data_IF_085170229645
#
_entry.id   IF_085170229645
#
_cell.length_a   1.000
_cell.length_b   1.000
_cell.length_c   1.000
_cell.angle_alpha   90.00
_cell.angle_beta   90.00
_cell.angle_gamma   90.00
#
_symmetry.space_group_name_H-M   'P 1'
#
loop_
_entity.id
_entity.type
_entity.pdbx_description
1 polymer ?
#
# COMPACT_ATOMS: atom_id res chain seq x y z
N UNK A 1 -0.22 12.59 12.32
CA UNK A 1 0.72 11.23 12.31
C UNK A 1 1.45 11.57 10.97
N UNK A 2 2.89 11.41 10.94
CA UNK A 2 3.40 11.00 9.78
C UNK A 2 4.49 9.84 9.85
N UNK A 3 3.58 9.19 8.90
CA UNK A 3 3.78 7.77 8.82
C UNK A 3 5.30 7.61 7.64
N UNK A 4 6.01 7.11 8.20
CA UNK A 4 7.55 7.39 7.18
C UNK A 4 7.62 5.66 6.85
N UNK A 5 6.96 5.80 5.40
CA UNK A 5 7.02 4.75 4.82
C UNK A 5 8.62 3.99 4.21
N UNK A 6 8.93 3.10 4.72
CA UNK A 6 10.87 2.62 4.33
C UNK A 6 10.14 1.56 2.57
N UNK A 7 10.14 2.00 1.86
CA UNK A 7 10.13 1.51 0.61
C UNK A 7 11.16 0.17 0.66
N UNK A 8 10.64 -1.02 0.89
CA UNK A 8 11.25 -2.15 0.46
C UNK A 8 10.71 -2.67 -0.93
N UNK A 9 12.49 -3.01 -1.69
CA UNK A 9 12.21 -3.27 -3.52
C UNK A 9 11.25 -4.52 -3.70
N UNK A 10 9.88 -3.93 -4.44
CA UNK A 10 9.53 -5.30 -4.98
C UNK A 10 10.25 -6.23 -5.87
N UNK A 11 9.77 -7.55 -5.89
CA UNK A 11 10.03 -8.58 -6.47
C UNK A 11 9.59 -8.41 -7.69
N UNK A 12 10.19 -8.29 -8.99
CA UNK A 12 9.14 -8.27 -10.02
C UNK A 12 8.67 -9.71 -10.71
N UNK A 13 8.18 -10.34 -10.32
CA UNK A 13 7.47 -12.04 -10.98
C UNK A 13 7.54 -11.74 -12.76
N UNK A 14 8.33 -12.27 -13.18
CA UNK A 14 8.72 -12.74 -14.55
C UNK A 14 7.65 -13.44 -15.34
N UNK A 15 6.73 -12.76 -15.86
CA UNK A 15 5.68 -13.44 -17.35
C UNK A 15 6.56 -13.25 -18.31
N UNK A 16 6.34 -14.35 -19.36
CA UNK A 16 7.19 -14.51 -20.43
C UNK A 16 6.30 -14.13 -21.45
N UNK A 17 7.77 -13.40 -22.04
CA UNK A 17 7.86 -13.37 -24.17
C UNK A 17 7.31 -12.22 -24.36
N UNK A 18 8.06 -10.67 -24.50
CA UNK A 18 8.15 -10.14 -25.69
C UNK A 18 7.34 -8.59 -25.42
N UNK A 19 6.46 -8.83 -24.64
CA UNK A 19 5.94 -7.46 -24.16
C UNK A 19 6.10 -7.20 -22.54
N UNK A 20 6.51 -5.35 -22.77
CA UNK A 20 6.21 -5.20 -21.05
C UNK A 20 5.23 -5.17 -20.80
N UNK A 21 4.73 -6.18 -19.53
CA UNK A 21 4.01 -6.24 -19.06
C UNK A 21 3.13 -4.70 -18.35
N UNK A 22 2.09 -3.93 -18.60
CA UNK A 22 1.81 -3.08 -18.60
C UNK A 22 1.13 -3.54 -16.92
N UNK A 23 0.98 -3.97 -16.67
CA UNK A 23 0.24 -4.55 -14.94
C UNK A 23 1.18 -5.19 -14.21
N UNK A 24 1.75 -5.14 -12.96
CA UNK A 24 2.60 -5.58 -11.91
C UNK A 24 1.95 -5.77 -10.62
N UNK A 25 2.18 -6.67 -10.11
CA UNK A 25 1.14 -7.38 -8.73
C UNK A 25 2.41 -7.32 -7.70
N UNK A 26 2.41 -6.73 -6.37
CA UNK A 26 3.14 -6.96 -5.62
C UNK A 26 2.33 -7.35 -4.25
N UNK A 27 3.19 -7.84 -3.50
CA UNK A 27 3.09 -8.38 -1.62
C UNK A 27 3.77 -7.61 -1.25
N UNK A 28 3.64 -6.94 -0.06
CA UNK A 28 4.45 -5.99 0.39
C UNK A 28 4.15 -6.92 2.20
N UNK A 29 4.98 -6.48 2.90
CA UNK A 29 4.97 -6.50 4.43
C UNK A 29 5.52 -5.30 5.38
N UNK A 30 4.98 -4.47 6.19
CA UNK A 30 5.27 -3.43 6.37
C UNK A 30 4.83 -3.76 8.00
N UNK A 31 5.77 -2.84 8.56
CA UNK A 31 5.54 -2.83 10.44
C UNK A 31 4.63 -1.57 10.84
N UNK A 32 3.60 -1.69 10.97
CA UNK A 32 2.32 -0.97 10.88
C UNK A 32 2.49 -0.32 12.58
N UNK A 33 2.64 0.99 13.03
CA UNK A 33 2.86 1.34 14.36
C UNK A 33 1.22 2.24 14.45
N UNK A 34 0.05 1.15 15.14
CA UNK A 34 -1.20 1.68 15.53
C UNK A 34 -1.55 2.92 16.75
N UNK A 35 -1.94 3.79 16.25
CA UNK A 35 -2.59 5.22 17.34
C UNK A 35 -2.63 4.22 19.02
N UNK A 36 -1.86 4.42 20.18
CA UNK A 36 -2.20 3.51 21.51
C UNK A 36 -1.04 3.30 21.91
N UNK A 37 -1.57 2.38 22.97
CA UNK A 37 -0.16 1.70 23.62
C UNK A 37 -0.12 0.46 23.47
N UNK A 38 -0.08 0.20 22.10
CA UNK A 38 -0.14 -0.99 21.37
C UNK A 38 1.17 -1.31 21.06
N UNK A 39 1.16 -2.60 20.96
CA UNK A 39 2.77 -3.16 20.23
C UNK A 39 2.30 -3.16 18.63
N UNK A 40 3.61 -2.80 18.04
CA UNK A 40 3.58 -3.08 16.55
C UNK A 40 2.77 -4.02 16.24
N UNK A 41 2.34 -3.71 15.09
CA UNK A 41 1.56 -4.71 14.13
C UNK A 41 2.09 -5.21 12.68
N UNK A 42 1.84 -6.21 12.36
CA UNK A 42 2.45 -6.49 10.70
C UNK A 42 1.25 -6.16 9.97
N UNK A 43 1.39 -5.42 9.00
CA UNK A 43 0.16 -5.21 8.03
C UNK A 43 0.88 -5.76 6.34
N UNK A 44 -0.19 -6.65 5.76
CA UNK A 44 0.15 -7.19 4.93
C UNK A 44 -0.70 -6.35 3.75
N UNK A 45 -0.16 -5.90 2.34
CA UNK A 45 -0.27 -5.53 1.44
C UNK A 45 0.11 -6.17 0.00
N UNK A 46 -1.47 -6.43 -0.63
CA UNK A 46 -1.22 -6.30 -1.77
C UNK A 46 -1.90 -5.15 -3.20
N UNK A 47 -0.60 -4.77 -3.93
CA UNK A 47 -0.82 -4.01 -4.55
C UNK A 47 -0.60 -4.25 -6.08
N UNK A 48 -1.42 -3.75 -6.87
CA UNK A 48 -1.65 -3.79 -8.46
C UNK A 48 -1.36 -2.53 -9.00
N UNK A 49 -0.35 -2.35 -9.80
CA UNK A 49 0.43 -1.49 -10.08
C UNK A 49 0.31 -1.16 -11.61
N UNK A 50 -0.42 -0.12 -12.61
CA UNK A 50 -0.81 -0.06 -13.59
C UNK A 50 -0.03 0.88 -14.48
N UNK A 51 0.87 0.25 -15.60
CA UNK A 51 1.55 1.83 -16.01
C UNK A 51 0.47 2.31 -16.96
N UNK A 52 0.35 3.16 -16.92
CA UNK A 52 -0.71 4.37 -17.77
C UNK A 52 0.32 4.41 -19.40
N UNK A 53 1.39 4.97 -18.92
CA UNK A 53 2.28 5.91 -19.46
C UNK A 53 3.99 5.55 -19.27
N UNK A 54 4.67 6.17 -19.46
CA UNK A 54 6.24 5.90 -19.35
C UNK A 54 5.98 7.00 -18.17
N UNK A 55 5.39 7.62 -17.42
CA UNK A 55 5.38 8.79 -16.74
C UNK A 55 4.19 8.77 -15.64
N UNK A 56 2.96 8.06 -16.08
CA UNK A 56 2.21 7.88 -15.41
C UNK A 56 1.90 6.02 -14.95
N UNK A 57 1.78 6.44 -13.41
CA UNK A 57 1.58 4.77 -12.93
C UNK A 57 0.21 4.92 -11.66
N UNK A 58 -1.32 4.27 -12.42
CA UNK A 58 -1.93 4.04 -11.03
C UNK A 58 -1.49 2.64 -10.49
N UNK A 59 -1.81 3.14 -9.24
CA UNK A 59 -1.51 1.86 -7.95
C UNK A 59 -2.70 1.69 -7.21
N UNK A 60 -3.58 0.33 -6.87
CA UNK A 60 -4.35 0.51 -5.97
C UNK A 60 -3.89 -0.98 -4.80
N UNK A 61 -4.17 -0.09 -4.06
CA UNK A 61 -3.66 -1.70 -3.22
C UNK A 61 -4.84 -1.93 -1.54
N UNK A 62 -4.82 -3.21 -1.54
CA UNK A 62 -5.82 -3.69 -0.29
C UNK A 62 -4.41 -4.11 0.52
N UNK A 63 -4.42 -3.71 1.93
CA UNK A 63 -3.90 -4.02 3.22
C UNK A 63 -5.00 -4.88 4.58
N UNK A 64 -4.04 -5.57 5.14
CA UNK A 64 -4.95 -6.52 5.98
C UNK A 64 -3.89 -6.36 7.38
N UNK A 65 -4.14 -5.80 8.54
CA UNK A 65 -3.73 -6.04 9.59
C UNK A 65 -4.27 -6.23 11.13
N UNK A 66 -3.79 -7.18 11.53
CA UNK A 66 -4.35 -7.74 13.30
C UNK A 66 -3.44 -7.41 14.20
N UNK A 67 -4.13 -6.72 15.57
CA UNK A 67 -3.58 -5.98 16.51
C UNK A 67 -4.40 -6.38 17.58
N UNK A 68 -3.53 -6.45 18.58
CA UNK A 68 -4.32 -5.82 20.03
C UNK A 68 -4.62 -4.71 20.99
N UNK A 69 -5.32 -4.33 20.57
CA UNK A 69 -5.72 -3.14 21.91
C UNK A 69 -6.76 -2.78 23.02
N UNK A 70 -5.74 -2.55 24.25
CA UNK A 70 -5.77 -2.95 25.61
C UNK A 70 -7.34 -4.17 25.97
N UNK A 71 -7.15 -5.33 24.77
CA UNK A 71 -7.47 -6.93 25.04
C UNK A 71 -8.67 -6.80 24.42
N UNK A 72 -8.73 -6.20 23.20
CA UNK A 72 -9.43 -5.60 22.05
C UNK A 72 -8.60 -6.51 21.00
N UNK A 73 -8.99 -7.63 20.00
CA UNK A 73 -8.95 -7.72 18.71
C UNK A 73 -9.00 -6.79 17.88
N UNK A 74 -8.65 -5.73 17.22
CA UNK A 74 -8.75 -4.65 16.10
C UNK A 74 -8.42 -5.36 14.75
N UNK A 75 -8.93 -5.50 13.97
CA UNK A 75 -8.99 -5.47 12.75
C UNK A 75 -8.48 -4.47 10.94
N UNK A 76 -7.81 -4.13 10.75
CA UNK A 76 -7.58 -2.67 9.90
C UNK A 76 -7.53 -3.36 8.91
N UNK A 77 -7.65 -2.56 7.91
CA UNK A 77 -8.03 -3.00 6.23
C UNK A 77 -7.86 -1.49 5.75
N UNK A 78 -6.27 -1.49 4.94
CA UNK A 78 -6.55 -0.06 4.88
C UNK A 78 -6.54 -0.67 3.12
N UNK A 79 -7.36 0.60 1.89
CA UNK A 79 -7.57 0.32 0.81
C UNK A 79 -7.50 1.88 0.13
N UNK A 80 -6.45 1.43 -0.60
CA UNK A 80 -5.57 2.55 -1.23
C UNK A 80 -5.90 2.97 -3.14
N UNK A 81 -5.76 3.88 -3.36
CA UNK A 81 -5.66 4.33 -4.78
C UNK A 81 -4.77 5.49 -5.03
N UNK A 82 -3.44 5.12 -5.71
CA UNK A 82 -2.05 6.48 -5.85
C UNK A 82 -2.08 6.61 -7.02
N UNK A 83 -1.93 7.80 -7.64
CA UNK A 83 -0.85 8.17 -8.73
C UNK A 83 0.40 8.47 -8.70
N UNK A 84 1.31 7.41 -9.42
CA UNK A 84 2.35 8.13 -9.16
C UNK A 84 2.93 8.68 -10.77
N UNK A 85 3.70 9.53 -10.75
CA UNK A 85 4.49 10.29 -11.41
C UNK A 85 5.78 10.38 -11.82
N UNK A 86 6.48 9.92 -12.65
CA UNK A 86 8.14 9.64 -13.06
C UNK A 86 8.31 11.05 -13.54
N UNK A 87 9.10 12.03 -13.58
CA UNK A 87 9.12 13.04 -14.28
C UNK A 87 10.26 12.51 -15.25
N UNK A 88 11.35 11.72 -14.96
CA UNK A 88 12.62 11.37 -15.96
C UNK A 88 11.96 9.89 -16.58
N UNK A 89 10.81 9.84 -16.29
CA UNK A 89 10.26 8.58 -17.14
C UNK A 89 11.11 7.03 -16.42
N UNK A 90 10.89 5.84 -16.83
CA UNK A 90 11.19 4.58 -16.32
C UNK A 90 12.36 4.03 -16.50
N UNK A 91 13.82 4.39 -15.88
CA UNK A 91 15.37 3.97 -16.27
C UNK A 91 15.66 3.10 -15.20
N UNK A 92 17.09 3.37 -14.97
CA UNK A 92 17.43 2.27 -14.32
C UNK A 92 17.19 3.62 -12.84
N UNK A 93 17.73 4.67 -12.76
CA UNK A 93 17.08 5.56 -11.91
C UNK A 93 15.50 5.92 -12.05
N UNK A 94 14.91 6.03 -11.28
CA UNK A 94 13.31 6.36 -11.25
C UNK A 94 12.82 7.03 -10.27
N UNK A 95 12.84 7.80 -9.98
CA UNK A 95 12.55 9.19 -9.52
C UNK A 95 11.11 9.36 -9.37
N UNK A 96 10.38 9.21 -8.33
CA UNK A 96 8.82 9.64 -8.80
C UNK A 96 7.82 9.99 -7.33
N UNK A 97 6.96 10.91 -7.94
CA UNK A 97 5.87 12.10 -6.51
C UNK A 97 5.12 11.15 -6.54
N UNK A 98 4.09 10.66 -5.53
CA UNK A 98 3.02 10.22 -6.09
C UNK A 98 1.71 10.68 -5.03
N UNK A 99 0.77 10.58 -4.77
CA UNK A 99 -0.56 11.02 -4.07
C UNK A 99 -1.47 9.83 -4.27
N UNK A 100 -2.69 9.90 -3.24
CA UNK A 100 -3.67 9.25 -3.68
C UNK A 100 -4.78 9.75 -2.78
N UNK A 101 -5.74 8.30 -2.61
CA UNK A 101 -6.55 8.56 -1.95
C UNK A 101 -6.92 7.19 -1.17
N UNK A 102 -6.81 7.09 0.55
CA UNK A 102 -7.15 5.78 0.92
C UNK A 102 -8.39 5.73 1.91
N UNK A 103 -9.48 4.77 2.07
CA UNK A 103 -10.28 4.49 2.89
C UNK A 103 -9.57 3.29 3.76
N UNK A 104 -9.72 3.69 4.59
CA UNK A 104 -9.53 2.81 6.47
C UNK A 104 -10.70 2.26 6.78
N UNK A 105 -10.59 0.93 7.08
CA UNK A 105 -11.74 0.21 7.96
C UNK A 105 -11.15 -0.32 8.58
N UNK A 106 -11.75 -0.24 10.32
CA UNK A 106 -11.43 -0.70 11.81
C UNK A 106 -12.55 -1.10 12.14
N UNK A 107 -12.36 -2.74 12.30
CA UNK A 107 -13.13 -3.16 13.20
C UNK A 107 -12.53 -3.49 14.27
N UNK A 108 -13.34 -3.44 15.62
CA UNK A 108 -13.28 -3.64 16.96
C UNK A 108 -14.66 -4.57 17.60
N UNK A 109 -14.23 -5.58 17.98
CA UNK A 109 -15.62 -6.10 18.27
C UNK A 109 -16.69 -6.19 16.96
N UNK A 110 -17.87 -5.59 17.53
CA UNK A 110 -18.83 -5.67 16.32
C UNK A 110 -18.75 -4.10 16.11
N UNK A 111 -18.11 -3.44 16.20
CA UNK A 111 -18.10 -1.62 15.47
C UNK A 111 -17.38 -1.68 14.41
N UNK A 112 -17.81 -0.88 13.12
CA UNK A 112 -16.70 -1.33 12.10
C UNK A 112 -17.19 0.30 11.79
N UNK A 113 -15.62 1.08 11.88
CA UNK A 113 -15.44 2.40 11.43
C UNK A 113 -14.76 2.48 10.00
N UNK A 114 -14.97 3.23 9.14
CA UNK A 114 -14.86 4.00 7.72
C UNK A 114 -14.16 5.34 7.71
N UNK A 115 -12.96 5.38 7.77
CA UNK A 115 -12.19 6.16 7.60
C UNK A 115 -11.43 6.60 6.30
N UNK A 116 -11.89 8.04 5.49
CA UNK A 116 -11.23 8.42 4.26
C UNK A 116 -9.88 9.09 4.30
N UNK A 117 -8.89 9.12 3.93
CA UNK A 117 -7.58 10.05 4.06
C UNK A 117 -7.28 10.67 2.33
N UNK A 118 -6.85 10.90 2.29
CA UNK A 118 -5.77 12.52 1.30
C UNK A 118 -4.16 12.06 1.36
#
# INVERSE_FOLDING_TARGET
>A
MLAVAVLFSGAYAKTKRGKKSKLSVNASVSVFDPPGDVSSALLFEVSAKYRISQKFTGELSAGWSQYDDGGVTTTYIPVQTNLEYHPLGRGMFDPYVGGGLSANFTQANDQTTATAGI
#
